data_IF_809247574958
#
_entry.id   IF_809247574958
#
_cell.length_a   1.000
_cell.length_b   1.000
_cell.length_c   1.000
_cell.angle_alpha   90.00
_cell.angle_beta   90.00
_cell.angle_gamma   90.00
#
_symmetry.space_group_name_H-M   'P 1'
#
loop_
_entity.id
_entity.type
_entity.pdbx_description
1 polymer ?
#
# COMPACT_ATOMS: atom_id res chain seq x y z
N UNK A 1 -13.91 23.63 -23.23
CA UNK A 1 -13.37 23.17 -21.48
C UNK A 1 -13.66 21.38 -21.47
N UNK A 2 -12.69 20.71 -22.16
CA UNK A 2 -12.31 19.58 -22.34
C UNK A 2 -12.06 18.89 -21.14
N UNK A 3 -13.03 18.27 -20.03
CA UNK A 3 -13.55 16.93 -19.98
C UNK A 3 -11.87 15.90 -19.23
N UNK A 4 -11.61 16.10 -18.11
CA UNK A 4 -10.09 15.48 -17.82
C UNK A 4 -10.31 14.25 -17.93
N UNK A 5 -11.71 13.30 -18.68
CA UNK A 5 -11.58 12.08 -19.64
C UNK A 5 -10.53 12.07 -20.46
N UNK A 6 -10.45 13.16 -21.75
CA UNK A 6 -9.41 13.37 -22.42
C UNK A 6 -7.95 13.00 -22.18
N UNK A 7 -7.53 13.65 -21.40
CA UNK A 7 -5.66 13.61 -20.58
C UNK A 7 -5.60 12.44 -20.44
N UNK A 8 -6.84 12.03 -19.57
CA UNK A 8 -6.37 10.42 -19.09
C UNK A 8 -6.42 9.79 -20.36
N UNK A 9 -7.11 9.73 -21.51
CA UNK A 9 -7.05 8.99 -22.41
C UNK A 9 -5.90 9.42 -23.59
N UNK A 10 -5.44 9.98 -23.22
CA UNK A 10 -4.21 10.68 -24.25
C UNK A 10 -3.06 10.09 -23.37
N UNK A 11 -3.19 10.16 -21.79
CA UNK A 11 -1.76 9.10 -21.34
C UNK A 11 -1.45 7.77 -21.55
N UNK A 12 -2.82 6.92 -22.18
CA UNK A 12 -2.87 5.94 -22.46
C UNK A 12 -1.95 5.64 -23.85
N UNK A 13 -2.21 7.05 -25.05
CA UNK A 13 -1.80 6.99 -26.27
C UNK A 13 -0.41 6.85 -26.39
N UNK A 14 0.65 7.75 -25.00
CA UNK A 14 1.78 7.95 -25.23
C UNK A 14 2.75 6.43 -24.68
N UNK A 15 3.23 6.01 -25.44
CA UNK A 15 3.63 4.59 -25.68
C UNK A 15 4.80 4.74 -24.71
N UNK A 16 5.64 5.87 -23.98
CA UNK A 16 6.43 5.92 -23.04
C UNK A 16 5.73 6.20 -21.79
N UNK A 17 4.65 6.63 -21.74
CA UNK A 17 3.96 7.24 -20.17
C UNK A 17 3.32 5.94 -19.97
N UNK A 18 2.39 5.15 -20.96
CA UNK A 18 1.74 3.98 -20.88
C UNK A 18 3.33 2.77 -20.21
N UNK A 19 4.17 2.53 -21.15
CA UNK A 19 5.39 2.47 -20.14
C UNK A 19 5.72 2.59 -18.55
N UNK A 20 5.78 3.47 -18.18
CA UNK A 20 5.92 4.24 -17.11
C UNK A 20 5.44 3.65 -16.24
N UNK A 21 3.61 4.05 -16.90
CA UNK A 21 2.49 3.75 -15.42
C UNK A 21 2.15 2.26 -15.46
N UNK A 22 2.55 1.24 -16.55
CA UNK A 22 2.81 -0.35 -16.08
C UNK A 22 3.65 -0.63 -15.30
N UNK A 23 5.11 -0.23 -15.42
CA UNK A 23 6.23 -0.09 -13.96
C UNK A 23 5.85 0.12 -12.78
N UNK A 24 5.12 1.77 -12.79
CA UNK A 24 5.16 1.73 -11.23
C UNK A 24 4.11 0.70 -11.03
N UNK A 25 2.59 0.75 -11.81
CA UNK A 25 1.69 -0.42 -11.20
C UNK A 25 2.10 -1.73 -10.79
N UNK A 26 3.37 -1.56 -11.67
CA UNK A 26 3.65 -3.38 -11.58
C UNK A 26 4.35 -3.41 -10.04
N UNK A 27 5.19 -2.38 -9.46
CA UNK A 27 6.23 -1.91 -8.49
C UNK A 27 5.25 -2.23 -7.43
N UNK A 28 3.63 -1.45 -7.00
CA UNK A 28 2.61 -1.39 -6.37
C UNK A 28 2.06 -3.00 -6.17
N UNK A 29 2.05 -3.73 -7.27
CA UNK A 29 1.37 -5.59 -7.12
C UNK A 29 2.68 -5.62 -6.54
N UNK A 30 3.59 -5.56 -6.79
CA UNK A 30 4.37 -6.63 -5.53
C UNK A 30 4.65 -6.44 -3.91
N UNK A 31 4.55 -4.71 -3.90
CA UNK A 31 4.74 -3.68 -2.58
C UNK A 31 3.15 -5.07 -2.22
N UNK A 32 2.09 -4.86 -2.53
CA UNK A 32 0.94 -5.44 -2.09
C UNK A 32 1.20 -6.63 -1.54
N UNK A 33 1.75 -7.62 -2.82
CA UNK A 33 2.26 -9.21 -1.95
C UNK A 33 3.04 -8.94 -1.07
N UNK A 34 3.90 -8.53 -0.90
CA UNK A 34 5.21 -8.39 0.10
C UNK A 34 4.11 -7.86 1.54
N UNK A 35 3.65 -6.83 1.43
CA UNK A 35 2.71 -5.85 2.32
C UNK A 35 1.65 -6.79 2.94
N UNK A 36 1.20 -8.29 2.31
CA UNK A 36 0.16 -9.14 2.76
C UNK A 36 0.60 -10.25 3.24
N UNK A 37 1.77 -10.49 3.45
CA UNK A 37 2.73 -11.66 3.78
C UNK A 37 3.23 -11.43 5.51
N UNK A 38 1.65 -12.00 6.47
CA UNK A 38 2.63 -11.90 7.76
C UNK A 38 3.81 -12.34 7.91
N UNK A 39 4.85 -12.37 8.93
CA UNK A 39 5.42 -12.73 9.62
C UNK A 39 5.10 -13.72 10.62
N UNK A 40 5.96 -15.05 10.34
CA UNK A 40 5.43 -16.22 11.74
C UNK A 40 6.03 -15.74 13.11
N UNK A 41 5.28 -16.28 14.01
CA UNK A 41 5.71 -15.97 15.29
C UNK A 41 4.71 -14.73 15.85
N UNK A 42 3.81 -14.36 15.37
CA UNK A 42 3.22 -13.13 15.76
C UNK A 42 1.88 -13.31 16.21
N UNK A 43 0.86 -13.12 17.51
CA UNK A 43 -0.44 -13.00 17.48
C UNK A 43 -1.04 -12.14 16.67
N UNK A 44 -1.49 -12.04 15.63
CA UNK A 44 -2.36 -11.04 14.89
C UNK A 44 -3.76 -10.52 15.79
N UNK A 45 -4.41 -11.19 16.70
CA UNK A 45 -5.64 -10.95 17.16
C UNK A 45 -5.58 -10.46 17.89
N UNK A 46 -3.91 -10.56 18.96
CA UNK A 46 -4.07 -9.87 19.89
C UNK A 46 -3.58 -7.97 19.70
N UNK A 47 -2.34 -8.18 18.20
CA UNK A 47 -2.45 -7.26 17.72
C UNK A 47 -3.34 -6.29 17.32
N UNK A 48 -4.26 -7.11 16.44
CA UNK A 48 -5.70 -6.42 16.33
C UNK A 48 -6.73 -5.39 17.09
N UNK A 49 -6.13 -6.20 18.60
CA UNK A 49 -6.56 -5.60 19.77
C UNK A 49 -6.28 -4.50 20.18
N UNK A 50 -4.69 -4.40 20.23
CA UNK A 50 -4.09 -3.65 20.34
C UNK A 50 -4.07 -2.10 19.50
N UNK A 51 -4.21 -2.28 18.68
CA UNK A 51 -4.48 -1.14 17.53
C UNK A 51 -5.67 -0.75 17.51
N UNK A 52 -6.65 -1.08 17.58
CA UNK A 52 -8.16 -1.14 17.99
C UNK A 52 -8.47 0.32 19.53
N UNK A 53 -7.39 -0.41 20.60
CA UNK A 53 -7.71 0.05 21.63
C UNK A 53 -6.74 1.65 21.90
N UNK A 54 -5.98 1.97 20.88
CA UNK A 54 -5.12 2.98 21.14
C UNK A 54 -5.52 3.53 19.48
N UNK A 55 -5.83 4.87 19.70
CA UNK A 55 -6.18 5.52 18.15
C UNK A 55 -4.81 6.01 17.69
N UNK A 56 -3.83 6.16 18.11
CA UNK A 56 -2.66 6.61 18.00
C UNK A 56 -1.90 5.72 17.27
N UNK A 57 -2.14 4.28 18.12
CA UNK A 57 -1.55 3.04 17.17
C UNK A 57 -2.17 2.85 15.94
N UNK A 58 -3.42 2.97 15.56
CA UNK A 58 -4.27 2.82 14.96
C UNK A 58 -3.73 3.85 13.82
N UNK A 59 -3.62 5.29 13.75
CA UNK A 59 -2.89 6.15 13.22
C UNK A 59 -1.73 5.87 12.85
N UNK A 60 -0.76 5.22 13.28
CA UNK A 60 0.36 4.65 12.94
C UNK A 60 -0.02 3.49 11.90
N UNK A 61 -0.63 2.53 12.12
CA UNK A 61 -1.31 1.76 10.84
C UNK A 61 -1.51 2.14 9.69
N UNK A 62 -2.20 2.91 9.68
CA UNK A 62 -2.54 4.07 8.48
C UNK A 62 -1.54 4.40 7.94
N UNK A 63 -0.37 5.22 8.78
CA UNK A 63 0.57 5.60 8.13
C UNK A 63 1.30 4.51 7.83
N UNK A 64 1.39 3.30 8.18
CA UNK A 64 2.16 2.50 7.46
C UNK A 64 1.62 1.51 6.32
N UNK A 65 0.49 2.13 5.73
CA UNK A 65 -0.68 1.17 5.15
C UNK A 65 -0.49 0.07 4.89
N UNK A 66 -1.46 -0.18 6.81
CA UNK A 66 -1.79 -1.26 7.15
C UNK A 66 -1.01 -2.43 7.41
N UNK A 67 -0.06 -2.67 7.36
CA UNK A 67 1.14 -3.34 7.72
C UNK A 67 1.46 -3.62 8.62
N UNK A 68 1.37 -2.70 10.04
CA UNK A 68 1.61 -2.75 11.53
C UNK A 68 0.31 -3.67 12.03
N UNK A 69 -0.51 -3.61 12.40
CA UNK A 69 -1.73 -4.61 12.59
C UNK A 69 -1.69 -6.17 11.64
N UNK A 70 -1.23 -6.10 10.87
CA UNK A 70 -0.83 -7.53 10.16
C UNK A 70 0.81 -8.21 10.24
N UNK A 71 1.15 -7.21 11.01
CA UNK A 71 2.28 -7.65 11.32
C UNK A 71 3.51 -8.17 9.87
N UNK A 72 3.01 -7.18 8.60
CA UNK A 72 3.57 -8.03 7.78
C UNK A 72 5.27 -8.02 7.83
N UNK A 73 5.87 -8.56 6.56
CA UNK A 73 7.29 -8.43 6.12
C UNK A 73 7.84 -7.31 6.74
N UNK A 74 6.64 -5.81 5.70
CA UNK A 74 6.79 -4.66 5.54
C UNK A 74 6.07 -3.82 6.75
N UNK A 75 6.26 -4.32 7.79
CA UNK A 75 5.55 -3.22 8.71
C UNK A 75 6.00 -2.79 9.50
N UNK A 76 7.27 -1.97 8.63
CA UNK A 76 7.71 -0.29 8.79
C UNK A 76 7.17 0.30 7.49
N UNK A 77 6.52 -0.30 6.67
CA UNK A 77 6.37 0.25 5.62
C UNK A 77 7.48 0.98 4.67
N UNK A 78 7.14 1.94 3.86
CA UNK A 78 8.29 2.86 3.23
C UNK A 78 8.71 3.41 4.17
N UNK A 79 8.96 3.48 5.52
CA UNK A 79 9.49 4.24 6.48
C UNK A 79 10.94 3.47 7.11
N UNK A 80 11.96 4.08 7.52
CA UNK A 80 13.19 3.47 8.13
C UNK A 80 12.49 2.78 9.22
#
# INVERSE_FOLDING_TARGET
MSKPLDSIKHLFRIKELRRKLLFTLFIFVIFRFIAHIPVPGVDLVALKQLFNSNQLLGMLDIFSGGTLANFSVMALGLGP
#
